data_IF_104755620790
#
_entry.id   IF_104755620790
#
_cell.length_a   1.000
_cell.length_b   1.000
_cell.length_c   1.000
_cell.angle_alpha   90.00
_cell.angle_beta   90.00
_cell.angle_gamma   90.00
#
_symmetry.space_group_name_H-M   'P 1'
#
loop_
_entity.id
_entity.type
_entity.pdbx_description
1 polymer ?
#
# COMPACT_ATOMS: atom_id res chain seq x y z
N UNK A 1 -53.80 -80.92 -53.84
CA UNK A 1 -55.39 -80.67 -54.23
C UNK A 1 -55.74 -79.42 -53.42
N UNK A 2 -56.26 -79.09 -53.66
CA UNK A 2 -57.13 -77.48 -52.66
C UNK A 2 -57.00 -77.72 -51.76
N UNK A 3 -57.43 -76.66 -50.62
CA UNK A 3 -58.38 -75.73 -51.22
C UNK A 3 -57.81 -74.58 -49.71
N UNK A 4 -57.94 -72.99 -49.92
CA UNK A 4 -58.29 -71.82 -49.30
C UNK A 4 -59.49 -71.90 -48.41
N UNK A 5 -58.84 -70.86 -46.95
CA UNK A 5 -59.88 -71.14 -45.67
C UNK A 5 -59.63 -69.60 -45.00
N UNK A 6 -60.10 -68.58 -45.62
CA UNK A 6 -59.92 -67.31 -44.70
C UNK A 6 -60.65 -67.31 -43.10
N UNK A 7 -60.05 -66.40 -42.64
CA UNK A 7 -60.63 -66.00 -41.40
C UNK A 7 -60.07 -64.49 -40.97
N UNK A 8 -60.15 -63.18 -41.76
CA UNK A 8 -60.83 -62.31 -41.11
C UNK A 8 -60.82 -61.86 -39.25
N UNK A 9 -59.63 -61.06 -39.67
CA UNK A 9 -60.32 -59.65 -39.14
C UNK A 9 -59.87 -58.42 -38.59
N UNK A 10 -60.01 -57.25 -39.71
CA UNK A 10 -59.24 -56.11 -39.28
C UNK A 10 -60.01 -55.35 -38.74
N UNK A 11 -59.51 -54.40 -37.73
CA UNK A 11 -59.66 -53.19 -37.16
C UNK A 11 -58.19 -51.74 -37.40
N UNK A 12 -58.20 -51.66 -38.26
CA UNK A 12 -57.83 -50.61 -37.79
C UNK A 12 -58.11 -49.28 -37.08
N UNK A 13 -57.14 -48.54 -36.70
CA UNK A 13 -57.28 -47.28 -35.89
C UNK A 13 -55.67 -46.24 -36.04
N UNK A 14 -55.49 -45.54 -36.49
CA UNK A 14 -54.13 -44.68 -36.91
C UNK A 14 -53.83 -43.81 -35.67
N UNK A 15 -52.72 -43.35 -35.30
CA UNK A 15 -52.32 -42.17 -35.18
C UNK A 15 -51.67 -42.08 -33.82
N UNK A 16 -50.27 -41.85 -33.71
CA UNK A 16 -49.75 -41.30 -32.84
C UNK A 16 -47.84 -40.88 -32.49
N UNK A 17 -47.84 -40.03 -33.71
CA UNK A 17 -46.55 -39.88 -33.96
C UNK A 17 -46.04 -39.01 -32.37
N UNK A 18 -45.10 -39.34 -31.59
CA UNK A 18 -43.97 -38.53 -30.83
C UNK A 18 -42.80 -39.20 -30.21
N UNK A 19 -41.79 -39.67 -31.23
CA UNK A 19 -40.25 -39.32 -30.56
C UNK A 19 -40.37 -38.69 -29.14
N UNK A 20 -39.85 -39.32 -28.06
CA UNK A 20 -39.14 -38.96 -26.73
C UNK A 20 -38.44 -40.68 -26.42
N UNK A 21 -36.90 -40.72 -25.93
CA UNK A 21 -36.70 -41.85 -25.69
C UNK A 21 -35.01 -41.73 -25.90
N UNK A 22 -34.27 -40.67 -26.03
CA UNK A 22 -32.90 -41.23 -26.16
C UNK A 22 -32.54 -39.94 -25.45
N UNK A 23 -33.02 -39.02 -24.22
CA UNK A 23 -31.76 -37.95 -23.93
C UNK A 23 -32.06 -38.24 -22.34
N UNK A 24 -31.40 -39.15 -21.73
CA UNK A 24 -31.45 -39.36 -20.73
C UNK A 24 -30.20 -40.39 -20.02
N UNK A 25 -29.37 -40.11 -21.22
CA UNK A 25 -28.16 -40.92 -20.59
C UNK A 25 -27.05 -39.80 -20.99
N UNK A 26 -27.42 -38.51 -21.55
CA UNK A 26 -25.89 -37.72 -22.01
C UNK A 26 -25.78 -36.08 -20.71
N UNK A 27 -27.33 -36.20 -19.95
CA UNK A 27 -26.88 -35.10 -19.09
C UNK A 27 -26.35 -35.37 -17.68
N UNK A 28 -26.16 -36.44 -16.98
CA UNK A 28 -25.44 -37.05 -16.00
C UNK A 28 -24.02 -36.51 -15.80
N UNK A 29 -22.99 -36.21 -16.94
CA UNK A 29 -21.81 -36.02 -16.56
C UNK A 29 -21.14 -34.66 -16.04
N UNK A 30 -21.88 -33.42 -16.72
CA UNK A 30 -22.27 -32.64 -16.70
C UNK A 30 -22.42 -31.59 -14.93
N UNK A 31 -22.76 -32.57 -14.50
CA UNK A 31 -23.25 -32.44 -13.13
C UNK A 31 -22.35 -32.68 -11.52
N UNK A 32 -20.82 -32.42 -12.35
CA UNK A 32 -20.02 -32.69 -11.06
C UNK A 32 -18.79 -31.81 -11.91
N UNK A 33 -18.73 -31.29 -12.77
CA UNK A 33 -18.14 -29.93 -12.77
C UNK A 33 -18.73 -28.66 -11.91
N UNK A 34 -18.67 -28.83 -10.63
CA UNK A 34 -18.68 -27.07 -10.05
C UNK A 34 -17.52 -27.18 -9.85
N UNK A 35 -16.74 -26.18 -10.81
CA UNK A 35 -15.84 -25.47 -10.52
C UNK A 35 -16.48 -24.11 -9.53
N UNK A 36 -16.63 -24.24 -8.56
CA UNK A 36 -16.62 -23.00 -7.26
C UNK A 36 -15.15 -22.69 -8.22
N UNK A 37 -15.82 -21.17 -8.29
CA UNK A 37 -14.83 -20.29 -8.88
C UNK A 37 -14.24 -19.64 -7.09
N UNK A 38 -13.90 -20.75 -6.69
CA UNK A 38 -13.10 -19.62 -5.30
C UNK A 38 -12.91 -18.25 -5.52
N UNK A 39 -13.16 -17.59 -4.80
CA UNK A 39 -12.59 -15.34 -5.52
C UNK A 39 -11.37 -16.08 -4.99
N UNK A 40 -10.51 -15.70 -5.86
CA UNK A 40 -9.61 -15.88 -6.24
C UNK A 40 -8.82 -14.40 -5.49
N UNK A 41 -8.34 -14.94 -4.20
CA UNK A 41 -7.37 -13.80 -3.39
C UNK A 41 -8.73 -12.63 -3.08
N UNK A 42 -9.39 -13.00 -1.91
CA UNK A 42 -9.69 -12.16 -0.92
C UNK A 42 -9.15 -10.56 -0.95
N UNK A 43 -9.00 -9.26 -1.72
CA UNK A 43 -8.09 -8.23 -1.88
C UNK A 43 -7.70 -8.02 0.02
N UNK A 44 -6.52 -7.83 -0.12
CA UNK A 44 -6.16 -7.78 1.45
C UNK A 44 -6.97 -6.12 2.20
N UNK A 45 -7.50 -6.34 2.73
CA UNK A 45 -8.46 -5.11 3.53
C UNK A 45 -7.64 -4.06 3.34
N UNK A 46 -5.88 -4.27 3.99
CA UNK A 46 -5.17 -3.70 4.27
C UNK A 46 -4.31 -3.20 3.84
N UNK A 47 -4.14 -3.83 2.13
CA UNK A 47 -3.42 -3.95 1.11
C UNK A 47 -2.36 -2.56 0.86
N UNK A 48 -0.80 -2.18 0.86
CA UNK A 48 -0.51 -1.39 0.80
C UNK A 48 -0.77 -0.26 -0.39
N UNK A 49 -1.49 -0.73 -0.94
CA UNK A 49 -1.91 -0.21 -2.39
C UNK A 49 -3.11 0.66 -2.14
N UNK A 50 -4.15 0.19 -1.15
CA UNK A 50 -5.07 1.32 -0.73
C UNK A 50 -4.46 2.36 0.54
N UNK A 51 -3.47 1.70 1.45
CA UNK A 51 -3.45 3.01 2.71
C UNK A 51 -2.09 3.50 2.21
N UNK A 52 -1.83 3.44 0.76
CA UNK A 52 -1.27 4.91 0.22
C UNK A 52 -2.28 5.25 -0.73
N UNK A 53 -3.19 4.87 -0.70
CA UNK A 53 -4.13 5.50 -1.66
C UNK A 53 -4.33 7.14 -1.92
N UNK A 54 -4.98 8.15 -0.07
CA UNK A 54 -4.74 9.18 -0.60
C UNK A 54 -3.53 10.00 -0.50
N UNK A 55 -2.21 9.48 0.21
CA UNK A 55 -0.87 9.82 -0.26
C UNK A 55 -0.60 10.29 -1.84
N UNK A 56 -0.89 9.16 -2.53
CA UNK A 56 -0.81 9.05 -4.55
C UNK A 56 -1.40 10.49 -4.42
N UNK A 57 -2.96 9.94 -4.30
CA UNK A 57 -3.79 11.29 -4.66
C UNK A 57 -3.49 12.51 -4.61
N UNK A 58 -3.06 12.96 -3.65
CA UNK A 58 -2.45 14.37 -2.60
C UNK A 58 -1.22 14.73 -4.26
N UNK A 59 -1.24 15.96 -4.79
CA UNK A 59 -0.62 16.37 -5.79
C UNK A 59 -0.07 17.46 -5.44
N UNK A 60 1.18 17.24 -5.60
CA UNK A 60 2.28 18.87 -4.38
C UNK A 60 2.11 19.92 -5.10
N UNK A 61 1.96 21.32 -5.54
CA UNK A 61 1.93 22.79 -5.74
C UNK A 61 0.68 23.02 -6.01
N UNK A 62 -0.56 21.81 -5.82
CA UNK A 62 -1.84 21.69 -6.42
C UNK A 62 -2.69 21.17 -5.43
N UNK A 63 -2.76 20.42 -4.68
CA UNK A 63 -3.87 20.30 -4.08
C UNK A 63 -3.71 21.00 -2.77
N UNK A 64 -5.03 21.09 -1.90
CA UNK A 64 -5.18 21.94 -0.87
C UNK A 64 -5.41 21.66 -0.06
N UNK A 65 -5.62 22.02 1.32
CA UNK A 65 -5.97 21.18 2.71
C UNK A 65 -7.11 20.06 2.32
N UNK A 66 -8.50 20.69 1.63
CA UNK A 66 -9.44 20.08 1.68
C UNK A 66 -9.23 19.37 0.82
N UNK A 67 -8.69 19.28 -0.56
CA UNK A 67 -8.37 18.12 -1.67
C UNK A 67 -7.10 17.14 -0.98
N UNK A 68 -6.64 17.38 0.12
CA UNK A 68 -5.61 15.94 0.89
C UNK A 68 -7.02 15.33 1.51
N UNK A 69 -7.47 16.07 2.38
CA UNK A 69 -8.37 15.53 3.40
C UNK A 69 -8.95 14.39 2.44
N UNK A 70 -10.24 14.92 2.12
CA UNK A 70 -11.46 14.72 0.92
C UNK A 70 -10.50 13.21 0.64
N UNK A 71 -9.36 13.00 0.12
CA UNK A 71 -8.48 12.14 -0.52
C UNK A 71 -8.96 10.70 0.50
N UNK A 72 -9.03 10.52 1.87
CA UNK A 72 -9.43 9.64 2.45
C UNK A 72 -11.04 9.07 2.66
N UNK A 73 -11.71 9.55 1.64
CA UNK A 73 -13.31 9.45 1.70
C UNK A 73 -13.78 8.99 0.46
N UNK A 74 -12.80 8.77 -0.29
CA UNK A 74 -12.49 8.26 -1.81
C UNK A 74 -13.18 6.45 -1.72
N UNK A 75 -14.12 6.23 -2.50
CA UNK A 75 -14.46 4.98 -1.93
C UNK A 75 -13.11 3.36 -1.98
N UNK A 76 -12.50 3.39 -3.13
CA UNK A 76 -11.56 3.23 -3.12
C UNK A 76 -10.62 2.98 -1.90
N UNK A 77 -10.10 3.85 -1.38
CA UNK A 77 -9.28 4.13 -0.04
C UNK A 77 -10.28 3.72 1.15
N UNK A 78 -11.40 4.14 1.44
CA UNK A 78 -12.21 3.47 2.70
C UNK A 78 -11.59 2.10 3.20
N UNK A 79 -11.56 2.21 4.60
CA UNK A 79 -10.73 0.76 5.00
C UNK A 79 -12.14 0.11 5.35
N UNK A 80 -12.05 -0.92 5.34
CA UNK A 80 -13.09 -1.85 6.20
C UNK A 80 -13.08 -1.48 7.63
N UNK A 81 -13.84 -0.98 8.54
CA UNK A 81 -13.88 -0.96 10.23
C UNK A 81 -13.77 -2.11 10.93
N UNK A 82 -13.49 -3.39 10.39
CA UNK A 82 -13.28 -4.24 11.06
C UNK A 82 -11.90 -5.30 10.42
N UNK A 83 -11.05 -5.04 9.94
CA UNK A 83 -9.71 -4.50 9.39
C UNK A 83 -8.68 -3.28 10.19
N UNK A 84 -9.31 -2.52 9.97
CA UNK A 84 -8.96 -1.49 10.35
C UNK A 84 -9.40 -1.00 11.95
N UNK A 85 -8.75 -0.35 12.67
CA UNK A 85 -9.42 0.28 13.77
C UNK A 85 -9.63 1.36 13.10
N UNK A 86 -10.09 2.88 14.27
CA UNK A 86 -10.19 4.06 13.91
C UNK A 86 -9.23 4.68 13.63
N UNK A 87 -9.73 5.78 12.09
CA UNK A 87 -8.68 6.51 11.87
C UNK A 87 -8.64 7.65 12.17
N UNK A 88 -6.95 7.66 12.87
CA UNK A 88 -7.21 9.11 13.81
C UNK A 88 -6.57 10.32 13.36
N UNK A 89 -6.80 11.56 13.53
CA UNK A 89 -6.80 12.81 12.54
C UNK A 89 -5.90 13.90 13.60
N UNK A 90 -4.67 13.90 13.57
CA UNK A 90 -3.59 15.09 14.07
C UNK A 90 -3.59 16.12 13.06
N UNK A 91 -3.37 17.59 13.41
CA UNK A 91 -3.78 18.48 12.46
C UNK A 91 -2.51 19.72 13.29
N UNK A 92 -1.87 20.52 12.73
CA UNK A 92 -1.80 21.81 13.25
C UNK A 92 -1.90 23.06 11.94
N UNK A 93 -1.13 24.19 12.17
CA UNK A 93 -1.59 25.58 11.64
C UNK A 93 -1.38 25.02 10.16
N UNK A 94 -0.07 24.24 9.33
CA UNK A 94 0.39 23.98 8.01
C UNK A 94 0.73 22.65 7.98
N UNK A 95 0.24 21.54 8.63
CA UNK A 95 0.23 19.96 8.54
C UNK A 95 -1.11 19.32 8.76
N UNK A 96 -1.44 18.58 8.40
CA UNK A 96 -1.99 17.02 8.92
C UNK A 96 -1.38 15.77 8.73
N UNK A 97 -1.49 14.55 9.91
CA UNK A 97 -1.50 13.67 9.86
C UNK A 97 -2.84 12.51 9.55
N UNK A 98 -2.79 11.78 8.75
CA UNK A 98 -3.99 10.60 9.52
C UNK A 98 -3.29 9.10 9.63
N UNK A 99 -3.68 8.67 10.66
CA UNK A 99 -2.72 7.20 11.16
C UNK A 99 -3.90 6.60 11.70
N UNK A 100 -3.54 5.42 11.82
CA UNK A 100 -4.54 4.14 11.68
C UNK A 100 -3.36 3.14 12.11
N UNK A 101 -4.49 2.05 12.64
CA UNK A 101 -3.78 0.93 12.94
C UNK A 101 -4.99 -0.58 12.99
N UNK A 102 -3.79 -1.63 12.43
CA UNK A 102 -5.07 -2.91 12.10
C UNK A 102 -5.86 -3.59 13.80
N UNK A 103 -6.52 -3.96 12.92
CA UNK A 103 -7.70 -4.26 14.28
C UNK A 103 -6.84 -5.48 15.14
N UNK A 104 -5.92 -6.13 14.41
CA UNK A 104 -4.90 -7.22 15.00
C UNK A 104 -3.53 -6.54 15.88
N UNK A 105 -3.22 -4.78 15.85
CA UNK A 105 -2.29 -4.53 16.35
C UNK A 105 -1.03 -4.74 15.79
N UNK A 106 -1.22 -5.25 14.57
CA UNK A 106 0.23 -5.72 14.13
C UNK A 106 0.50 -4.64 12.30
N UNK A 107 -0.38 -3.97 11.96
CA UNK A 107 -0.21 -3.15 10.97
C UNK A 107 -0.41 -1.82 11.54
N UNK A 108 1.00 -0.94 11.08
CA UNK A 108 0.30 0.60 11.53
C UNK A 108 0.95 1.55 10.31
N UNK A 109 -0.32 2.25 9.73
CA UNK A 109 0.30 3.13 9.00
C UNK A 109 0.41 4.78 9.56
N UNK A 110 0.29 5.97 9.11
CA UNK A 110 0.93 7.38 8.85
C UNK A 110 0.50 7.73 7.74
N UNK A 111 0.10 8.71 6.95
CA UNK A 111 -0.08 9.33 6.13
C UNK A 111 -0.05 11.02 6.58
N UNK A 112 1.38 12.35 6.54
CA UNK A 112 1.02 13.06 6.74
C UNK A 112 1.84 13.78 5.20
N UNK A 113 0.82 15.07 5.76
CA UNK A 113 1.06 16.12 4.24
C UNK A 113 1.08 17.75 5.08
N UNK A 114 1.86 18.38 4.33
CA UNK A 114 2.28 19.43 4.74
C UNK A 114 2.53 20.41 4.13
N UNK A 115 1.92 21.57 4.32
CA UNK A 115 1.38 22.67 3.33
C UNK A 115 2.10 23.90 3.32
N UNK A 116 2.15 24.86 2.25
CA UNK A 116 3.00 26.01 2.21
C UNK A 116 2.06 27.01 2.89
N UNK A 117 2.09 27.67 3.74
CA UNK A 117 1.91 28.80 4.64
C UNK A 117 0.92 29.64 3.80
N UNK A 118 1.47 30.47 2.11
CA UNK A 118 1.38 31.19 1.70
C UNK A 118 0.71 30.52 0.72
N UNK A 119 0.72 29.63 0.06
CA UNK A 119 -0.17 29.26 -1.63
C UNK A 119 -0.98 28.12 -0.74
N UNK A 120 -1.11 27.66 0.37
CA UNK A 120 -1.93 27.03 0.89
C UNK A 120 -2.30 25.49 0.00
N UNK A 121 -1.07 25.16 -0.48
CA UNK A 121 -0.73 23.82 -1.54
C UNK A 121 -0.16 23.23 -0.47
N UNK A 122 0.03 21.81 -0.79
CA UNK A 122 0.59 20.72 -0.28
C UNK A 122 2.48 20.67 -1.03
N UNK A 123 2.86 20.75 -0.06
CA UNK A 123 4.23 20.95 -0.27
C UNK A 123 5.47 19.85 -0.17
N UNK A 124 4.77 18.79 0.99
CA UNK A 124 5.60 18.00 1.06
C UNK A 124 4.31 16.56 1.53
N UNK A 125 4.83 15.54 1.48
CA UNK A 125 3.84 14.39 1.79
C UNK A 125 4.96 13.33 2.12
N UNK A 126 4.22 12.24 2.95
CA UNK A 126 4.58 11.48 3.52
C UNK A 126 3.58 9.93 4.08
N UNK A 127 4.16 8.35 3.47
CA UNK A 127 3.48 7.59 4.19
C UNK A 127 4.58 6.75 4.67
N UNK A 128 4.38 6.21 5.53
CA UNK A 128 4.73 5.57 6.62
C UNK A 128 3.76 4.70 6.99
N UNK A 129 4.47 3.20 6.62
CA UNK A 129 3.63 1.87 7.00
C UNK A 129 4.36 0.65 7.64
N UNK A 130 4.66 0.33 8.45
CA UNK A 130 4.60 -0.78 9.34
C UNK A 130 4.13 -2.27 9.75
N UNK A 131 4.79 -3.20 9.37
CA UNK A 131 4.06 -4.45 9.39
C UNK A 131 4.77 -5.04 10.58
N UNK A 132 4.34 -5.44 11.73
CA UNK A 132 5.10 -6.28 12.54
C UNK A 132 4.86 -7.43 12.47
N UNK A 133 4.02 -7.95 11.96
CA UNK A 133 3.43 -9.53 11.79
C UNK A 133 4.76 -10.62 11.92
N UNK A 134 5.14 -11.52 12.62
CA UNK A 134 6.38 -12.35 12.84
C UNK A 134 6.16 -13.24 11.63
N UNK A 135 7.35 -13.76 11.32
CA UNK A 135 7.25 -14.50 9.96
C UNK A 135 7.29 -16.18 10.78
N UNK A 136 5.72 -16.47 10.81
CA UNK A 136 5.59 -17.94 11.13
C UNK A 136 5.93 -18.47 9.75
N UNK A 137 7.01 -19.86 9.95
CA UNK A 137 7.21 -20.62 8.74
C UNK A 137 5.86 -21.24 8.50
N UNK A 138 4.68 -21.56 6.83
CA UNK A 138 4.01 -22.39 6.73
C UNK A 138 4.37 -23.64 7.52
N UNK A 139 3.91 -23.78 8.48
CA UNK A 139 4.35 -25.33 9.16
C UNK A 139 2.65 -25.93 9.10
N UNK A 140 1.98 -25.30 8.54
CA UNK A 140 0.52 -26.03 8.12
C UNK A 140 0.00 -26.20 6.77
N UNK A 141 -0.06 -27.56 6.08
CA UNK A 141 -0.68 -27.67 4.90
C UNK A 141 -2.10 -26.71 4.90
N UNK A 142 -2.02 -25.25 4.38
CA UNK A 142 -3.18 -24.84 3.69
C UNK A 142 -2.60 -23.18 4.16
N UNK A 143 -1.45 -22.76 4.70
CA UNK A 143 -1.10 -21.39 4.84
C UNK A 143 -0.35 -20.83 3.38
N UNK A 144 -0.41 -19.64 3.66
CA UNK A 144 -0.67 -18.91 2.05
C UNK A 144 1.19 -19.37 1.50
N UNK A 145 1.17 -19.16 0.34
CA UNK A 145 3.04 -19.64 -0.31
C UNK A 145 3.50 -18.48 0.32
N UNK A 146 3.18 -16.92 0.48
CA UNK A 146 3.98 -16.11 1.03
C UNK A 146 3.36 -15.58 2.68
N UNK A 147 4.18 -15.70 3.55
CA UNK A 147 4.69 -15.40 4.58
C UNK A 147 3.92 -14.11 5.02
N UNK A 148 3.46 -12.91 5.68
CA UNK A 148 3.23 -11.59 5.85
C UNK A 148 4.94 -11.77 6.42
N UNK A 149 5.67 -10.46 5.69
CA UNK A 149 6.79 -10.18 6.16
C UNK A 149 7.13 -8.90 6.62
N UNK A 150 7.50 -9.28 8.25
CA UNK A 150 7.82 -8.18 8.91
C UNK A 150 8.24 -6.98 7.78
N UNK A 151 7.79 -5.30 7.55
CA UNK A 151 8.75 -4.71 7.05
C UNK A 151 8.48 -3.47 7.60
N UNK A 152 8.84 -2.33 6.54
CA UNK A 152 8.86 -1.08 6.93
C UNK A 152 8.95 -0.34 5.65
N UNK A 153 7.74 0.22 5.21
CA UNK A 153 7.88 1.16 3.85
C UNK A 153 7.43 2.82 4.54
N UNK A 154 8.30 3.67 3.56
CA UNK A 154 8.56 5.00 3.72
C UNK A 154 8.96 5.27 2.32
N UNK A 155 7.53 6.16 2.19
CA UNK A 155 7.00 6.81 0.69
C UNK A 155 6.95 8.55 0.78
N UNK A 156 7.86 9.45 0.25
CA UNK A 156 8.17 10.83 0.65
C UNK A 156 8.08 11.36 -0.95
N UNK A 157 6.98 12.74 -0.75
CA UNK A 157 7.61 13.42 -2.20
C UNK A 157 7.71 14.94 -1.13
N UNK A 158 8.54 15.66 -2.06
CA UNK A 158 8.77 17.29 -1.48
C UNK A 158 9.42 17.98 -3.05
N UNK A 159 8.76 19.31 -2.72
CA UNK A 159 9.09 19.99 -3.64
C UNK A 159 10.67 20.69 -2.83
N UNK A 160 11.32 20.29 -3.23
CA UNK A 160 12.75 21.23 -2.59
C UNK A 160 12.65 22.51 -2.57
N UNK A 161 13.15 23.15 -1.72
CA UNK A 161 13.87 24.71 -1.33
C UNK A 161 14.43 24.82 -2.21
N UNK A 162 14.14 26.52 -2.37
CA UNK A 162 14.91 27.55 -3.48
C UNK A 162 16.69 27.15 -3.21
N UNK A 163 16.98 27.15 -1.73
CA UNK A 163 18.14 27.14 -1.49
C UNK A 163 18.68 25.68 -1.61
N UNK A 164 18.06 24.48 -1.46
CA UNK A 164 18.65 23.81 -2.10
C UNK A 164 19.02 22.90 -3.28
N UNK A 165 18.03 24.02 -3.99
CA UNK A 165 18.21 23.76 -5.52
C UNK A 165 19.21 24.68 -5.94
N UNK A 166 19.48 25.99 -5.77
CA UNK A 166 20.26 27.02 -6.39
C UNK A 166 21.64 26.75 -5.52
N UNK A 167 21.56 26.11 -4.69
CA UNK A 167 22.54 26.00 -4.04
C UNK A 167 23.83 25.31 -4.63
N UNK A 168 25.18 25.76 -5.53
CA UNK A 168 25.99 25.18 -5.90
C UNK A 168 27.04 24.49 -5.17
N UNK A 169 26.67 22.93 -5.49
CA UNK A 169 27.59 21.84 -4.79
C UNK A 169 28.60 21.47 -6.07
N UNK A 170 29.91 21.06 -4.77
CA UNK A 170 30.90 20.61 -5.80
C UNK A 170 31.15 19.58 -6.33
N UNK A 171 30.13 18.42 -6.44
CA UNK A 171 29.79 17.25 -6.78
C UNK A 171 28.36 17.00 -6.43
N UNK A 172 27.74 15.56 -7.41
CA UNK A 172 26.53 15.40 -6.97
C UNK A 172 26.19 14.60 -6.13
N UNK A 173 27.61 13.75 -5.37
CA UNK A 173 27.11 13.28 -4.13
C UNK A 173 27.12 14.46 -3.27
N UNK A 174 28.03 15.19 -2.68
CA UNK A 174 27.24 16.41 -1.97
C UNK A 174 25.78 17.38 -2.47
N UNK A 175 25.47 17.16 -3.27
CA UNK A 175 23.84 17.72 -3.55
C UNK A 175 23.41 16.21 -3.25
N UNK A 176 23.46 15.07 -3.00
CA UNK A 176 22.08 14.24 -2.59
C UNK A 176 22.42 14.10 -1.47
N UNK A 177 23.84 14.23 -0.64
CA UNK A 177 23.94 14.06 0.56
C UNK A 177 22.79 15.48 0.95
N UNK A 178 23.29 16.40 0.86
CA UNK A 178 22.71 17.49 1.28
C UNK A 178 20.94 17.61 0.94
N UNK A 179 20.45 17.01 0.25
CA UNK A 179 18.74 16.59 -0.25
C UNK A 179 18.20 15.40 0.79
N UNK A 180 19.03 14.77 1.15
CA UNK A 180 18.51 13.51 2.20
C UNK A 180 18.69 14.18 3.80
N UNK A 181 19.77 14.95 3.87
CA UNK A 181 19.72 15.81 5.46
C UNK A 181 18.91 16.99 5.41
N UNK A 182 18.37 17.60 4.30
CA UNK A 182 17.44 18.80 4.38
C UNK A 182 15.71 17.84 4.50
N UNK A 183 15.80 16.45 3.37
CA UNK A 183 14.62 15.63 4.28
C UNK A 183 14.49 15.18 5.13
N UNK A 184 15.22 14.35 5.80
CA UNK A 184 15.21 14.11 7.38
C UNK A 184 14.71 15.33 8.49
N UNK A 185 15.44 16.54 7.67
CA UNK A 185 15.21 17.97 8.57
C UNK A 185 13.30 17.91 9.01
N UNK A 186 13.06 17.95 7.61
CA UNK A 186 11.69 18.45 7.38
C UNK A 186 10.63 17.48 7.60
N UNK A 187 10.81 16.59 7.91
CA UNK A 187 9.82 14.91 8.04
C UNK A 187 10.41 15.48 9.60
N UNK A 188 11.23 15.10 10.25
CA UNK A 188 11.45 15.52 12.18
C UNK A 188 10.63 16.87 11.85
N UNK A 189 10.67 18.24 11.78
CA UNK A 189 10.03 19.15 11.92
C UNK A 189 8.69 18.89 11.52
N UNK A 190 8.04 18.60 10.92
CA UNK A 190 6.22 18.32 10.27
C UNK A 190 6.13 17.25 11.13
N UNK A 191 6.59 16.62 11.92
CA UNK A 191 6.44 15.15 13.01
C UNK A 191 6.59 16.34 13.83
N UNK A 192 6.90 16.81 14.57
CA UNK A 192 7.15 17.77 15.43
C UNK A 192 6.01 18.59 15.63
N UNK A 193 5.44 19.34 14.56
CA UNK A 193 4.53 20.86 14.52
C UNK A 193 2.93 19.88 14.85
N UNK A 194 3.08 18.22 14.90
CA UNK A 194 1.87 17.25 14.95
C UNK A 194 1.78 17.23 16.62
N UNK A 195 2.97 17.10 17.25
CA UNK A 195 2.92 16.68 18.69
C UNK A 195 3.07 17.56 19.42
N UNK A 196 1.84 17.16 20.38
CA UNK A 196 1.73 18.39 21.79
C UNK A 196 1.14 19.71 21.29
N UNK A 197 0.03 19.73 20.12
CA UNK A 197 -1.09 20.73 19.97
C UNK A 197 -2.15 20.58 20.75
N UNK A 198 -2.30 21.52 21.20
CA UNK A 198 -3.36 21.46 22.57
C UNK A 198 -5.15 21.20 22.06
N UNK A 199 -5.95 20.14 22.54
CA UNK A 199 -7.25 19.80 21.55
C UNK A 199 -6.83 18.86 21.14
N UNK A 200 -5.88 18.04 20.30
CA UNK A 200 -5.76 17.00 20.05
C UNK A 200 -5.94 15.51 20.92
N UNK A 201 -6.19 13.94 19.83
CA UNK A 201 -6.26 13.36 20.78
C UNK A 201 -5.12 12.67 20.82
N UNK A 202 -4.73 12.55 22.16
CA UNK A 202 -3.74 11.72 22.57
C UNK A 202 -3.10 10.58 21.70
N UNK A 203 -4.09 10.00 21.66
CA UNK A 203 -4.01 8.68 20.97
C UNK A 203 -3.08 9.18 18.95
N UNK A 204 -3.78 10.05 18.25
CA UNK A 204 -3.22 10.47 17.21
C UNK A 204 -2.15 10.75 17.21
N UNK A 205 -1.75 11.23 18.37
CA UNK A 205 0.11 11.92 18.31
C UNK A 205 0.27 10.94 18.76
N UNK A 206 0.64 9.78 19.72
CA UNK A 206 0.77 8.63 19.62
C UNK A 206 1.46 8.02 18.71
N UNK A 207 0.59 7.80 17.49
CA UNK A 207 0.22 7.35 16.40
C UNK A 207 1.74 7.84 15.46
N UNK A 208 1.84 8.67 15.21
CA UNK A 208 2.55 9.95 14.88
C UNK A 208 3.93 9.85 15.46
N UNK A 209 4.01 10.02 16.35
CA UNK A 209 5.01 9.91 17.82
C UNK A 209 6.07 8.60 17.26
N UNK A 210 5.25 7.33 17.40
CA UNK A 210 6.11 6.08 17.19
C UNK A 210 6.35 6.62 15.71
N UNK A 211 5.63 6.60 14.43
CA UNK A 211 6.04 6.42 13.07
C UNK A 211 7.58 7.40 13.02
N UNK A 212 7.31 8.81 13.62
CA UNK A 212 8.41 9.68 13.82
C UNK A 212 9.64 9.39 14.60
N UNK A 213 9.64 8.33 15.60
CA UNK A 213 11.03 7.55 16.12
C UNK A 213 11.13 6.11 15.56
N UNK A 214 10.58 5.65 14.86
CA UNK A 214 11.03 4.64 14.28
C UNK A 214 11.62 4.99 13.09
N UNK A 215 10.93 5.91 11.94
CA UNK A 215 11.82 6.78 10.72
C UNK A 215 13.11 7.64 11.60
N UNK A 216 13.15 7.94 12.79
CA UNK A 216 14.52 8.66 12.98
C UNK A 216 15.63 7.83 13.33
N UNK A 217 15.29 6.55 13.97
CA UNK A 217 15.86 5.35 14.22
C UNK A 217 16.64 4.86 12.98
N UNK A 218 15.99 4.64 11.97
CA UNK A 218 15.88 4.33 10.38
C UNK A 218 16.92 5.59 9.86
N UNK A 219 16.54 6.82 9.87
CA UNK A 219 17.35 7.36 9.32
C UNK A 219 18.97 7.62 9.83
N UNK A 220 19.02 6.98 11.32
CA UNK A 220 20.39 7.23 12.16
C UNK A 220 20.77 6.29 11.13
N UNK A 221 20.50 4.92 11.31
CA UNK A 221 21.41 4.11 10.23
C UNK A 221 21.70 4.28 8.95
N UNK A 222 20.90 5.17 8.49
CA UNK A 222 21.34 5.68 6.86
C UNK A 222 21.98 6.19 7.34
N UNK A 223 22.21 7.46 8.27
CA UNK A 223 23.60 8.70 8.05
C UNK A 223 24.75 7.87 8.46
N UNK A 224 24.54 7.05 9.26
CA UNK A 224 25.82 6.66 9.68
C UNK A 224 26.83 5.72 8.70
N UNK A 225 25.97 5.20 7.58
CA UNK A 225 26.45 4.46 6.71
C UNK A 225 27.22 5.70 5.40
N UNK A 226 25.87 6.55 5.26
CA UNK A 226 26.48 7.77 4.32
C UNK A 226 27.80 8.77 5.05
N UNK A 227 28.19 8.52 6.35
CA UNK A 227 29.01 9.70 7.14
C UNK A 227 30.41 8.73 7.20
N UNK A 228 30.25 7.31 7.32
CA UNK A 228 31.71 6.48 6.86
C UNK A 228 31.97 6.38 5.33
N UNK A 229 30.85 6.75 4.16
CA UNK A 229 31.51 6.63 3.13
C UNK A 229 30.64 7.63 2.30
N UNK A 230 31.00 8.64 2.39
CA UNK A 230 29.78 9.69 1.32
C UNK A 230 29.87 9.16 -0.36
N UNK A 231 30.46 8.75 -0.68
CA UNK A 231 30.51 8.45 -2.00
C UNK A 231 29.67 7.30 -2.70
N UNK A 232 29.16 6.70 -1.15
CA UNK A 232 27.85 5.40 -0.81
C UNK A 232 26.41 6.64 -1.75
N UNK A 233 26.60 8.02 -1.97
CA UNK A 233 25.54 8.83 -1.91
C UNK A 233 24.78 8.99 -3.64
N UNK A 234 26.28 8.76 -4.37
CA UNK A 234 25.74 8.15 -5.69
C UNK A 234 24.41 7.37 -6.21
N UNK A 235 24.26 6.07 -4.78
CA UNK A 235 24.06 5.02 -5.47
C UNK A 235 22.28 5.52 -5.14
N UNK A 236 22.05 6.52 -4.35
CA UNK A 236 21.23 7.03 -4.07
C UNK A 236 19.66 7.17 -5.08
N UNK A 237 20.81 7.82 -6.34
CA UNK A 237 19.70 7.48 -7.60
C UNK A 237 19.57 6.18 -8.43
N UNK A 238 20.10 5.65 -8.27
CA UNK A 238 20.36 4.13 -8.86
C UNK A 238 18.83 2.97 -8.48
N UNK A 239 18.45 2.61 -8.96
CA UNK A 239 17.52 1.42 -9.45
C UNK A 239 17.31 0.64 -7.48
N UNK A 240 18.47 0.47 -7.26
CA UNK A 240 18.77 -0.27 -6.09
C UNK A 240 19.06 0.71 -4.84
N UNK A 241 18.79 2.60 -4.92
CA UNK A 241 19.48 2.74 -3.55
C UNK A 241 20.77 2.76 -3.10
N UNK A 242 20.99 2.97 -1.82
CA UNK A 242 21.74 2.70 -0.91
C UNK A 242 21.15 2.10 -0.15
N UNK A 243 21.93 0.72 0.81
CA UNK A 243 21.70 0.46 1.81
C UNK A 243 22.09 0.69 3.27
N UNK A 244 21.46 -0.05 4.22
CA UNK A 244 22.00 0.71 5.37
C UNK A 244 21.65 -0.80 6.26
N UNK A 245 22.48 -0.87 7.95
CA UNK A 245 21.93 -1.65 8.20
C UNK A 245 20.62 -1.82 9.56
N UNK A 246 19.75 -2.07 9.41
CA UNK A 246 18.41 -1.83 10.30
C UNK A 246 18.61 -2.69 11.56
N UNK A 247 17.84 -1.58 12.78
CA UNK A 247 18.23 -2.37 14.06
C UNK A 247 17.37 -4.12 14.28
N UNK A 248 16.35 -3.87 13.90
CA UNK A 248 15.46 -4.83 14.12
C UNK A 248 14.59 -5.75 12.90
N UNK A 249 15.18 -5.45 11.41
CA UNK A 249 14.47 -5.72 10.19
C UNK A 249 15.29 -6.19 9.41
N UNK A 250 16.81 -6.42 9.89
CA UNK A 250 18.45 -6.38 9.10
C UNK A 250 19.02 -5.01 8.04
N UNK A 251 18.27 -5.26 6.79
CA UNK A 251 18.64 -4.44 6.15
C UNK A 251 17.45 -2.98 5.44
N UNK A 252 17.97 -1.48 5.76
CA UNK A 252 17.15 -0.91 5.10
C UNK A 252 17.47 -0.60 3.53
N UNK A 253 17.09 -0.01 2.33
CA UNK A 253 17.20 0.63 1.30
C UNK A 253 16.34 2.41 1.41
N UNK A 254 17.54 2.84 1.00
CA UNK A 254 17.01 4.69 0.29
C UNK A 254 17.25 4.63 -1.14
N UNK A 255 16.63 5.22 -1.54
CA UNK A 255 16.34 5.73 -2.83
C UNK A 255 15.71 7.17 -3.06
N UNK A 256 16.16 8.00 -4.16
CA UNK A 256 16.16 9.36 -4.73
C UNK A 256 15.67 9.47 -5.71
N UNK A 257 14.27 10.36 -6.08
CA UNK A 257 14.37 10.36 -7.24
C UNK A 257 13.90 11.62 -7.51
N UNK A 258 14.39 12.83 -8.60
CA UNK A 258 14.38 13.71 -8.28
C UNK A 258 13.84 14.58 -10.09
N UNK A 259 12.51 14.63 -10.29
CA UNK A 259 11.83 14.99 -11.55
C UNK A 259 11.22 16.67 -11.34
N UNK A 260 11.05 17.25 -12.42
CA UNK A 260 10.45 18.72 -11.92
C UNK A 260 10.11 19.41 -11.06
N UNK A 261 11.59 19.13 -10.46
CA UNK A 261 11.57 19.79 -8.85
C UNK A 261 11.14 19.63 -7.79
N UNK A 262 10.67 18.24 -7.91
CA UNK A 262 9.92 17.35 -6.91
C UNK A 262 11.27 16.48 -6.60
N UNK A 263 11.53 15.71 -5.20
CA UNK A 263 12.29 14.79 -4.82
C UNK A 263 11.16 13.41 -4.28
N UNK A 264 11.25 12.51 -4.78
CA UNK A 264 10.67 11.56 -4.13
C UNK A 264 11.92 10.72 -3.47
N UNK A 265 11.40 10.07 -1.78
CA UNK A 265 12.08 9.64 -1.36
C UNK A 265 11.44 8.02 -1.13
N UNK A 266 12.11 7.17 -1.65
CA UNK A 266 11.08 5.80 -1.47
C UNK A 266 12.69 4.33 -0.59
N UNK A 267 12.12 4.55 0.35
CA UNK A 267 12.40 3.49 1.42
C UNK A 267 11.43 2.39 1.67
N UNK A 268 12.75 1.19 2.01
CA UNK A 268 12.21 0.35 2.38
C UNK A 268 12.99 -0.47 3.17
N UNK A 269 12.62 -1.30 4.53
CA UNK A 269 13.04 -1.98 5.27
C UNK A 269 12.65 -3.84 5.22
N UNK A 270 13.43 -4.52 4.82
CA UNK A 270 13.26 -5.48 4.47
C UNK A 270 12.11 -6.43 3.66
N UNK A 271 11.93 -5.37 2.90
CA UNK A 271 11.60 -5.28 1.80
C UNK A 271 11.87 -4.85 0.26
N UNK A 272 11.56 -5.05 -0.85
CA UNK A 272 11.85 -4.87 -1.99
C UNK A 272 11.66 -3.70 -2.12
N UNK A 273 12.58 -3.05 -2.98
CA UNK A 273 12.90 -1.48 -3.72
C UNK A 273 11.52 -1.17 -5.20
#
# INVERSE_FOLDING_TARGET
MRATGRTMSQRRVTIGLASFGLAALAGSLFALCGCAALPYVSAEPLAYTRLAGPYRHTQLKTSTTLDALSAFDIPDYRLDPNAAGPQLVSQSGTTFAVSGRSADGFKTWVTLIAFDEHQMTARRKYFFCVDERATTAPTARGQRLFPPRKGLIFDAELVLSPEIQTTPYATEEARQLAIVNWFMERFAEDVHSLVGTPGESTQANELVSLAGMMMNQTFDGLRIELDKSPGLARSLTGSKGVAFPHISMNEGRLRLTTASGVTTATLRVNLPM
#
